data_IF_855933901148
#
_entry.id   IF_855933901148
#
_cell.length_a   1.000
_cell.length_b   1.000
_cell.length_c   1.000
_cell.angle_alpha   90.00
_cell.angle_beta   90.00
_cell.angle_gamma   90.00
#
_symmetry.space_group_name_H-M   'P 1'
#
loop_
_entity.id
_entity.type
_entity.pdbx_description
1 polymer ?
#
# COMPACT_ATOMS: atom_id res chain seq x y z
N UNK A 1 -7.07 -52.67 -49.13
CA UNK A 1 -7.95 -52.22 -47.37
C UNK A 1 -6.92 -50.95 -46.89
N UNK A 2 -7.33 -49.89 -47.29
CA UNK A 2 -7.29 -48.44 -47.17
C UNK A 2 -7.84 -48.00 -45.36
N UNK A 3 -6.85 -47.63 -44.71
CA UNK A 3 -7.52 -47.12 -43.00
C UNK A 3 -7.34 -45.36 -43.45
N UNK A 4 -8.17 -45.03 -43.46
CA UNK A 4 -8.29 -44.20 -43.15
C UNK A 4 -8.11 -43.39 -41.63
N UNK A 5 -7.59 -42.24 -41.79
CA UNK A 5 -7.22 -41.91 -40.14
C UNK A 5 -7.77 -40.42 -40.30
N UNK A 6 -9.41 -40.22 -39.65
CA UNK A 6 -9.91 -39.10 -39.40
C UNK A 6 -8.96 -38.06 -38.37
N UNK A 7 -8.21 -37.00 -38.57
CA UNK A 7 -7.99 -36.14 -37.35
C UNK A 7 -9.03 -35.13 -36.90
N UNK A 8 -9.06 -35.78 -35.48
CA UNK A 8 -10.56 -34.20 -35.24
C UNK A 8 -9.62 -33.47 -34.59
N UNK A 9 -9.57 -32.21 -34.95
CA UNK A 9 -8.91 -31.20 -34.24
C UNK A 9 -10.35 -30.20 -33.12
N UNK A 10 -9.89 -30.88 -31.73
CA UNK A 10 -10.11 -30.41 -31.00
C UNK A 10 -9.80 -28.88 -30.54
N UNK A 11 -10.69 -28.04 -30.97
CA UNK A 11 -10.70 -26.43 -30.62
C UNK A 11 -10.64 -25.96 -29.15
N UNK A 12 -9.51 -25.25 -28.46
CA UNK A 12 -9.50 -25.42 -27.08
C UNK A 12 -10.24 -23.90 -26.98
N UNK A 13 -11.22 -23.57 -26.88
CA UNK A 13 -11.97 -22.59 -26.31
C UNK A 13 -11.54 -22.02 -25.13
N UNK A 14 -10.19 -21.12 -24.72
CA UNK A 14 -10.28 -20.46 -23.67
C UNK A 14 -11.05 -19.77 -23.75
N UNK A 15 -12.09 -19.97 -22.35
CA UNK A 15 -12.48 -19.33 -21.88
C UNK A 15 -12.02 -17.66 -20.80
N UNK A 16 -11.98 -17.22 -21.28
CA UNK A 16 -11.33 -15.60 -20.15
C UNK A 16 -12.69 -15.23 -19.55
N UNK A 17 -12.67 -15.82 -18.22
CA UNK A 17 -13.55 -15.88 -17.09
C UNK A 17 -13.44 -14.20 -16.89
N UNK A 18 -14.04 -13.32 -17.51
CA UNK A 18 -13.88 -11.69 -16.80
C UNK A 18 -14.91 -11.88 -15.89
N UNK A 19 -14.12 -11.28 -14.62
CA UNK A 19 -15.28 -11.63 -13.54
C UNK A 19 -15.60 -10.09 -13.27
N UNK A 20 -16.88 -10.23 -13.66
CA UNK A 20 -17.90 -9.20 -13.25
C UNK A 20 -17.67 -8.07 -12.45
N UNK A 21 -16.96 -6.96 -12.87
CA UNK A 21 -16.53 -5.84 -11.95
C UNK A 21 -17.95 -4.84 -11.77
N UNK A 22 -18.53 -5.10 -10.25
CA UNK A 22 -19.89 -4.56 -10.05
C UNK A 22 -19.48 -3.07 -9.83
N UNK A 23 -19.46 -2.48 -10.99
CA UNK A 23 -19.33 -0.82 -11.10
C UNK A 23 -20.28 -0.04 -10.49
N UNK A 24 -20.47 0.82 -9.32
CA UNK A 24 -20.95 1.49 -8.11
C UNK A 24 -20.89 2.60 -7.52
N UNK A 25 -21.82 3.17 -7.13
CA UNK A 25 -21.51 4.51 -6.85
C UNK A 25 -21.42 3.98 -4.92
N UNK A 26 -20.74 4.43 -3.85
CA UNK A 26 -20.56 3.90 -2.56
C UNK A 26 -21.07 5.39 -1.64
N UNK A 27 -22.25 5.29 -1.06
CA UNK A 27 -22.48 6.44 -0.21
C UNK A 27 -21.55 6.43 0.98
N UNK A 28 -21.12 7.67 1.38
CA UNK A 28 -20.41 8.18 2.15
C UNK A 28 -20.96 8.81 3.15
N UNK A 29 -20.62 8.78 4.35
CA UNK A 29 -20.76 10.11 5.50
C UNK A 29 -19.05 10.89 5.41
N UNK A 30 -19.32 12.25 5.42
CA UNK A 30 -18.33 13.49 5.88
C UNK A 30 -18.51 13.90 7.00
N UNK A 31 -17.34 13.77 7.92
CA UNK A 31 -17.48 14.41 8.99
C UNK A 31 -16.30 15.85 8.90
N UNK A 32 -16.73 17.05 8.26
CA UNK A 32 -15.41 18.12 8.10
C UNK A 32 -15.28 18.89 9.63
N UNK A 33 -14.31 18.93 9.74
CA UNK A 33 -13.69 19.76 11.21
C UNK A 33 -13.11 21.24 10.71
N UNK A 34 -12.70 21.55 9.38
CA UNK A 34 -12.15 22.74 9.07
C UNK A 34 -12.27 22.78 7.43
N UNK A 35 -12.67 24.26 7.28
CA UNK A 35 -13.08 24.61 5.97
C UNK A 35 -12.00 24.51 4.77
N UNK A 36 -11.22 23.96 4.99
CA UNK A 36 -9.78 23.02 3.85
C UNK A 36 -10.37 22.50 3.98
N UNK A 37 -10.86 21.28 4.23
CA UNK A 37 -11.21 20.12 4.12
C UNK A 37 -11.88 19.90 3.00
N UNK A 38 -12.70 21.06 2.36
CA UNK A 38 -13.66 21.10 0.95
C UNK A 38 -12.42 21.39 -0.39
N UNK A 39 -11.49 21.71 0.08
CA UNK A 39 -10.46 21.79 -1.34
C UNK A 39 -10.03 20.80 -1.83
N UNK A 40 -10.36 19.64 -1.08
CA UNK A 40 -9.51 18.38 -1.64
C UNK A 40 -11.15 17.34 -1.74
N UNK A 41 -11.65 16.91 -1.08
CA UNK A 41 -13.33 16.45 -0.96
C UNK A 41 -14.38 17.16 -0.30
N UNK A 42 -15.46 16.94 -0.64
CA UNK A 42 -16.66 17.53 0.08
C UNK A 42 -17.77 16.90 -0.63
N UNK A 43 -19.65 17.48 -0.53
CA UNK A 43 -20.54 16.27 -0.29
C UNK A 43 -20.75 16.28 -1.82
N UNK A 44 -20.36 17.00 -2.87
CA UNK A 44 -20.52 16.84 -4.27
C UNK A 44 -19.71 15.20 -4.72
N UNK A 45 -18.39 14.99 -3.87
CA UNK A 45 -17.43 14.14 -4.66
C UNK A 45 -18.08 12.49 -4.18
N UNK A 46 -17.41 11.63 -5.71
CA UNK A 46 -18.43 10.41 -6.01
C UNK A 46 -17.41 9.59 -5.70
N UNK A 47 -17.90 8.58 -4.59
CA UNK A 47 -16.55 7.47 -4.69
C UNK A 47 -17.24 5.97 -5.98
N UNK A 48 -15.87 5.64 -6.55
CA UNK A 48 -16.54 4.78 -7.13
C UNK A 48 -15.87 3.82 -7.00
N UNK A 49 -17.15 2.20 -7.01
CA UNK A 49 -16.39 1.09 -6.66
C UNK A 49 -15.93 0.36 -8.26
N UNK A 50 -14.53 0.14 -8.35
CA UNK A 50 -13.64 -0.45 -9.64
C UNK A 50 -13.77 -1.41 -9.50
N UNK A 51 -13.59 -2.23 -8.74
CA UNK A 51 -13.39 -3.76 -8.37
C UNK A 51 -13.99 -3.90 -7.19
N UNK A 52 -14.51 -5.44 -6.86
CA UNK A 52 -15.06 -6.19 -6.10
C UNK A 52 -14.52 -7.70 -5.69
N UNK A 53 -14.60 -8.13 -4.78
CA UNK A 53 -14.51 -10.03 -4.64
C UNK A 53 -13.13 -9.92 -4.87
N UNK A 54 -12.32 -8.95 -3.91
CA UNK A 54 -11.14 -9.10 -3.59
C UNK A 54 -10.60 -10.31 -2.48
N UNK A 55 -9.54 -10.56 -2.15
CA UNK A 55 -8.75 -11.31 -0.63
C UNK A 55 -9.01 -10.23 0.11
N UNK A 56 -7.80 -9.45 -0.03
CA UNK A 56 -7.16 -8.83 1.00
C UNK A 56 -6.41 -7.35 -0.25
N UNK A 57 -6.86 -6.21 -0.51
CA UNK A 57 -6.37 -5.86 -1.55
C UNK A 57 -5.81 -4.47 -0.79
N UNK A 58 -4.05 -4.33 -1.42
CA UNK A 58 -2.92 -3.55 -0.26
C UNK A 58 -2.29 -2.82 -1.56
N UNK A 59 -1.26 -1.74 -0.88
CA UNK A 59 -0.36 -0.91 -1.31
C UNK A 59 -0.71 -0.72 -2.70
N UNK A 60 -1.44 0.42 -3.01
CA UNK A 60 -1.79 0.52 -4.11
C UNK A 60 -0.47 1.90 -4.14
N UNK A 61 -0.04 1.10 -6.04
CA UNK A 61 0.81 2.38 -6.73
C UNK A 61 0.51 2.85 -8.21
N UNK A 62 0.43 3.71 -8.26
CA UNK A 62 0.27 4.34 -10.08
C UNK A 62 1.48 4.48 -10.58
N UNK A 63 1.59 3.65 -11.81
CA UNK A 63 2.16 3.39 -12.86
C UNK A 63 2.51 4.05 -14.08
N UNK A 64 2.71 5.44 -14.14
CA UNK A 64 2.65 6.64 -15.31
C UNK A 64 3.18 5.85 -16.38
N UNK A 65 3.80 5.24 -16.91
CA UNK A 65 4.33 4.33 -17.47
C UNK A 65 3.42 3.17 -18.25
N UNK A 66 2.54 2.52 -17.49
CA UNK A 66 1.41 1.86 -17.98
C UNK A 66 0.07 2.42 -17.89
N UNK A 67 0.11 3.98 -17.85
CA UNK A 67 -0.90 4.34 -17.12
C UNK A 67 -2.03 3.55 -16.46
N UNK A 68 -1.73 3.17 -15.34
CA UNK A 68 -2.05 2.26 -14.58
C UNK A 68 -2.00 1.96 -13.02
N UNK A 69 -2.94 1.71 -11.93
CA UNK A 69 -2.78 1.50 -10.88
C UNK A 69 -2.29 -0.02 -10.51
N UNK A 70 -1.35 -0.67 -9.60
CA UNK A 70 -1.31 -1.54 -9.61
C UNK A 70 -0.99 -1.70 -8.09
N UNK A 71 -1.76 -3.02 -7.24
CA UNK A 71 -2.15 -2.84 -6.10
C UNK A 71 -1.89 -4.50 -5.79
N UNK A 72 -1.63 -4.82 -4.81
CA UNK A 72 -1.34 -6.06 -4.48
C UNK A 72 -2.61 -6.91 -3.81
N UNK A 73 -3.13 -8.14 -4.04
CA UNK A 73 -4.15 -8.96 -3.15
C UNK A 73 -3.40 -9.80 -2.19
N UNK A 74 -3.07 -9.45 -1.09
CA UNK A 74 -2.29 -10.16 -0.45
C UNK A 74 -2.96 -11.91 -0.05
N UNK A 75 -4.20 -11.87 0.31
CA UNK A 75 -4.67 -13.35 0.19
C UNK A 75 -4.64 -13.98 -0.75
N UNK A 76 -4.54 -13.50 -2.11
CA UNK A 76 -4.55 -14.03 -3.36
C UNK A 76 -3.35 -14.03 -3.73
N UNK A 77 -2.56 -13.91 -3.22
CA UNK A 77 -0.66 -13.82 -3.48
C UNK A 77 -0.75 -13.24 -5.10
N UNK A 78 -1.00 -12.25 -5.31
CA UNK A 78 -0.85 -11.64 -6.70
C UNK A 78 -0.80 -10.17 -6.73
N UNK A 79 -0.21 -9.54 -7.73
CA UNK A 79 -0.39 -8.25 -8.22
C UNK A 79 -1.62 -8.21 -8.82
N UNK A 80 -2.47 -6.81 -8.77
CA UNK A 80 -3.43 -6.98 -9.87
C UNK A 80 -3.04 -5.35 -10.64
N UNK A 81 -3.47 -5.34 -11.60
CA UNK A 81 -3.31 -3.70 -12.39
C UNK A 81 -4.98 -3.33 -12.94
N UNK A 82 -4.91 -2.32 -12.35
CA UNK A 82 -6.65 -1.66 -13.48
C UNK A 82 -5.99 -0.08 -14.31
N UNK A 83 -6.71 -0.26 -14.79
CA UNK A 83 -7.14 1.14 -15.47
C UNK A 83 -8.59 1.30 -16.28
N UNK A 84 -8.81 2.61 -17.03
CA UNK A 84 -9.77 2.73 -17.64
C UNK A 84 -10.30 1.95 -18.75
N UNK A 85 -9.31 1.52 -19.45
CA UNK A 85 -9.62 0.38 -20.63
C UNK A 85 -9.80 -0.91 -20.50
N UNK A 86 -9.39 -1.53 -19.53
CA UNK A 86 -8.85 -2.87 -19.39
C UNK A 86 -9.36 -3.16 -18.07
N UNK A 87 -9.93 -2.22 -17.02
CA UNK A 87 -10.96 -2.44 -15.75
C UNK A 87 -9.12 -3.53 -15.06
N UNK A 88 -10.00 -4.48 -14.34
CA UNK A 88 -9.17 -4.93 -13.53
C UNK A 88 -8.41 -6.49 -14.18
N UNK A 89 -7.41 -6.45 -14.30
CA UNK A 89 -6.64 -7.55 -14.74
C UNK A 89 -5.36 -8.50 -13.38
N UNK A 90 -5.02 -9.61 -13.83
CA UNK A 90 -4.31 -10.10 -13.05
C UNK A 90 -2.75 -9.75 -13.79
N UNK A 91 -1.62 -9.02 -12.85
CA UNK A 91 -0.46 -8.12 -13.48
C UNK A 91 0.47 -9.41 -12.94
N UNK A 92 0.65 -10.07 -11.93
CA UNK A 92 1.54 -10.64 -11.20
C UNK A 92 1.18 -11.52 -10.73
N UNK A 93 1.74 -13.36 -10.44
CA UNK A 93 1.07 -14.33 -9.32
C UNK A 93 2.61 -14.95 -9.47
N UNK A 94 3.06 -15.97 -8.76
CA UNK A 94 2.69 -15.50 -7.24
C UNK A 94 3.71 -13.88 -6.86
N UNK A 95 3.38 -13.32 -5.91
CA UNK A 95 3.77 -12.40 -5.71
C UNK A 95 4.28 -12.08 -4.45
N UNK A 96 4.44 -12.96 -3.48
CA UNK A 96 5.35 -12.76 -2.59
C UNK A 96 5.66 -14.39 -1.66
N UNK A 97 5.20 -15.42 -2.31
CA UNK A 97 5.32 -16.41 -1.47
C UNK A 97 5.92 -17.67 -2.42
N UNK A 98 6.58 -18.88 -1.79
CA UNK A 98 6.86 -19.99 -2.78
C UNK A 98 6.02 -20.86 -2.45
N UNK A 99 5.45 -21.26 -4.10
CA UNK A 99 4.91 -22.51 -3.62
C UNK A 99 4.61 -23.66 -2.38
N UNK A 100 5.69 -23.95 -1.97
CA UNK A 100 5.81 -25.05 -0.89
C UNK A 100 5.69 -24.90 0.32
N UNK A 101 5.57 -23.31 0.15
CA UNK A 101 5.11 -23.14 2.57
C UNK A 101 3.44 -22.70 2.45
N UNK A 102 2.80 -23.70 3.32
CA UNK A 102 1.60 -23.96 3.54
C UNK A 102 1.08 -23.12 4.57
N UNK A 103 1.78 -22.34 5.20
CA UNK A 103 1.63 -21.67 6.54
C UNK A 103 0.88 -20.79 6.62
N UNK A 104 0.32 -19.44 5.64
CA UNK A 104 -0.76 -18.74 5.91
C UNK A 104 -1.93 -17.95 4.76
N UNK A 105 -3.20 -17.70 5.39
CA UNK A 105 -3.73 -17.04 4.20
C UNK A 105 -3.32 -15.64 3.83
N UNK A 106 -1.87 -15.30 4.03
CA UNK A 106 -1.53 -13.83 4.28
C UNK A 106 0.17 -14.01 3.83
N UNK A 107 -0.10 -14.55 2.56
CA UNK A 107 1.53 -14.48 1.84
C UNK A 107 1.91 -13.96 0.72
N UNK A 108 0.86 -13.18 0.17
CA UNK A 108 1.27 -12.19 -1.38
C UNK A 108 2.28 -11.49 -0.39
N UNK A 109 2.46 -10.40 -1.56
CA UNK A 109 2.77 -9.11 -1.66
C UNK A 109 2.55 -8.20 -0.82
N UNK A 110 2.15 -7.03 0.21
CA UNK A 110 1.97 -5.94 0.38
C UNK A 110 2.02 -5.07 -0.43
N UNK A 111 2.61 -3.78 0.57
CA UNK A 111 3.27 -2.39 -0.39
C UNK A 111 4.01 -2.95 -1.39
N UNK A 112 3.82 -1.70 -2.25
CA UNK A 112 4.56 -1.74 -3.73
C UNK A 112 4.70 -0.46 -4.28
N UNK A 113 5.76 -0.50 -4.63
CA UNK A 113 7.05 0.66 -5.06
C UNK A 113 7.46 1.03 -6.66
N UNK A 114 7.49 1.63 -6.82
CA UNK A 114 8.36 1.79 -8.33
C UNK A 114 9.77 2.79 -8.12
N UNK A 115 10.74 1.91 -8.27
CA UNK A 115 11.99 2.93 -8.10
C UNK A 115 12.38 3.78 -9.07
N UNK A 116 13.46 4.55 -9.41
CA UNK A 116 14.09 5.57 -10.22
C UNK A 116 14.32 4.84 -11.47
N UNK A 117 14.45 3.65 -11.26
CA UNK A 117 14.76 2.93 -12.77
C UNK A 117 13.26 2.34 -13.54
N UNK A 118 12.14 2.15 -13.01
CA UNK A 118 11.19 1.89 -13.60
C UNK A 118 11.02 0.55 -13.15
N UNK A 119 11.35 0.17 -12.07
CA UNK A 119 11.00 -1.27 -10.99
C UNK A 119 10.61 -1.19 -10.35
N UNK A 120 9.60 -2.41 -10.44
CA UNK A 120 8.61 -2.69 -9.33
C UNK A 120 9.53 -3.53 -7.97
N UNK A 121 8.88 -2.78 -6.74
CA UNK A 121 9.50 -3.23 -5.53
C UNK A 121 8.56 -3.63 -5.30
N UNK A 122 8.69 -4.63 -3.89
CA UNK A 122 7.46 -5.57 -3.17
C UNK A 122 7.53 -6.05 -1.88
N UNK A 123 6.77 -4.90 -1.15
CA UNK A 123 6.87 -6.02 0.71
C UNK A 123 6.19 -7.34 0.81
N UNK A 124 7.36 -8.49 0.51
CA UNK A 124 6.95 -9.58 0.41
C UNK A 124 6.65 -10.36 1.30
N UNK A 125 5.52 -10.55 2.09
CA UNK A 125 5.34 -10.38 3.45
C UNK A 125 5.42 -12.36 3.63
N UNK A 126 4.94 -12.93 2.98
CA UNK A 126 5.01 -14.50 2.75
C UNK A 126 6.45 -14.58 2.82
N UNK A 127 7.49 -14.30 1.93
CA UNK A 127 8.66 -14.66 1.77
C UNK A 127 9.59 -13.69 2.70
N UNK A 128 9.01 -12.93 3.53
CA UNK A 128 9.34 -12.42 4.94
C UNK A 128 11.11 -11.25 4.00
N UNK A 129 10.48 -10.62 2.82
CA UNK A 129 12.01 -9.99 2.14
C UNK A 129 11.06 -8.64 2.22
N UNK A 130 11.83 -7.97 1.22
CA UNK A 130 11.74 -6.70 0.70
C UNK A 130 12.65 -7.30 -0.91
N UNK A 131 11.69 -6.98 -1.48
CA UNK A 131 11.90 -7.58 -3.37
C UNK A 131 11.94 -6.78 -4.11
N UNK A 132 12.86 -6.74 -5.06
CA UNK A 132 12.49 -6.36 -6.87
C UNK A 132 12.35 -7.01 -7.76
N UNK A 133 11.37 -6.71 -8.49
CA UNK A 133 10.90 -7.50 -9.96
C UNK A 133 12.64 -7.32 -10.76
N UNK A 134 13.26 -8.44 -11.20
CA UNK A 134 14.07 -8.18 -12.36
C UNK A 134 13.60 -7.88 -13.84
N UNK A 135 11.94 -8.22 -14.26
CA UNK A 135 11.85 -7.74 -15.13
C UNK A 135 10.92 -6.42 -15.47
N UNK A 136 11.05 -6.03 -16.77
CA UNK A 136 10.34 -4.56 -16.62
C UNK A 136 8.39 -4.85 -16.81
N UNK A 137 8.31 -3.51 -16.31
CA UNK A 137 6.92 -3.12 -15.87
C UNK A 137 5.99 -3.79 -17.13
N UNK A 138 6.09 -3.95 -18.57
CA UNK A 138 5.56 -3.96 -19.46
C UNK A 138 5.38 -5.63 -20.05
N UNK A 139 6.11 -6.31 -18.85
CA UNK A 139 6.62 -7.92 -19.41
C UNK A 139 6.71 -8.18 -18.07
N UNK A 140 5.81 -8.60 -16.68
CA UNK A 140 6.23 -8.76 -15.76
C UNK A 140 6.31 -10.12 -15.21
N UNK A 141 7.25 -10.85 -14.55
CA UNK A 141 7.93 -11.89 -14.18
C UNK A 141 7.97 -12.23 -13.12
N UNK A 142 7.21 -13.62 -12.38
CA UNK A 142 7.66 -13.40 -10.85
C UNK A 142 9.00 -14.06 -10.50
N UNK A 143 10.11 -13.56 -11.05
CA UNK A 143 11.49 -13.42 -10.50
C UNK A 143 11.89 -12.33 -9.67
N UNK A 144 12.55 -12.60 -8.92
CA UNK A 144 12.85 -11.62 -8.05
C UNK A 144 14.20 -11.39 -7.33
N UNK A 145 14.58 -10.16 -7.17
CA UNK A 145 15.78 -10.02 -6.46
C UNK A 145 15.59 -9.75 -5.00
N UNK A 146 16.14 -10.12 -4.25
CA UNK A 146 15.86 -9.69 -2.71
C UNK A 146 16.83 -8.77 -2.19
N UNK A 147 16.45 -7.64 -1.57
CA UNK A 147 16.96 -6.67 -1.26
C UNK A 147 16.99 -6.10 0.15
N UNK A 148 16.38 -7.00 1.24
CA UNK A 148 16.45 -7.52 2.43
C UNK A 148 15.75 -8.71 2.74
N UNK A 149 16.22 -9.55 3.42
CA UNK A 149 15.60 -10.17 4.42
C UNK A 149 16.34 -10.73 5.95
N UNK A 150 17.26 -10.38 6.29
CA UNK A 150 17.58 -9.93 7.62
C UNK A 150 18.11 -8.86 8.16
N UNK A 151 17.98 -8.40 9.14
CA UNK A 151 18.85 -7.65 10.34
C UNK A 151 19.57 -8.24 11.20
N UNK A 152 20.70 -7.79 11.02
CA UNK A 152 22.05 -8.78 11.42
C UNK A 152 21.98 -10.31 10.83
N UNK A 153 22.15 -10.96 11.81
CA UNK A 153 21.74 -12.78 11.46
C UNK A 153 20.26 -13.02 11.76
N UNK A 154 19.20 -12.36 11.90
CA UNK A 154 18.18 -13.24 12.43
C UNK A 154 17.30 -12.89 11.49
N UNK A 155 15.93 -13.16 10.21
CA UNK A 155 15.10 -12.92 9.76
C UNK A 155 14.14 -11.72 9.73
N UNK A 156 13.98 -10.85 9.01
CA UNK A 156 12.95 -9.78 9.33
C UNK A 156 11.58 -10.53 9.83
N UNK A 157 10.68 -9.63 10.22
CA UNK A 157 9.26 -10.41 10.48
C UNK A 157 8.34 -10.94 9.02
N UNK A 158 7.82 -9.87 8.86
CA UNK A 158 6.99 -9.34 7.32
C UNK A 158 6.93 -8.38 6.83
N UNK A 159 7.92 -8.19 5.88
CA UNK A 159 7.33 -6.51 5.62
C UNK A 159 6.07 -6.28 4.83
N UNK A 160 5.36 -4.83 5.46
CA UNK A 160 4.72 -4.03 5.07
C UNK A 160 4.09 -3.71 3.95
N UNK A 161 4.41 -2.15 4.32
CA UNK A 161 4.53 -1.34 4.10
C UNK A 161 5.86 -0.84 3.35
N UNK A 162 5.82 0.54 2.23
CA UNK A 162 7.44 0.59 1.95
C UNK A 162 7.59 2.09 1.29
N UNK A 163 8.23 3.09 1.31
CA UNK A 163 7.86 4.34 0.41
C UNK A 163 9.89 4.50 0.23
N UNK A 164 9.84 5.13 -1.21
CA UNK A 164 11.54 5.27 -1.19
C UNK A 164 12.09 6.70 -1.60
N UNK A 165 12.94 7.15 -1.10
CA UNK A 165 13.74 7.95 -0.50
C UNK A 165 14.49 8.85 -2.24
N UNK A 166 14.51 9.95 -2.69
CA UNK A 166 15.23 10.41 -3.73
C UNK A 166 16.65 10.05 -3.41
N UNK A 167 16.98 9.76 -2.43
CA UNK A 167 18.48 9.43 -2.22
C UNK A 167 18.78 7.83 -2.31
N UNK A 168 17.56 7.28 -2.92
CA UNK A 168 17.97 5.76 -3.07
C UNK A 168 17.90 4.97 -2.06
N UNK A 169 17.44 5.21 -0.93
CA UNK A 169 17.22 4.37 0.68
C UNK A 169 16.04 4.02 0.49
N UNK A 170 15.22 3.00 0.82
CA UNK A 170 13.78 2.12 0.76
C UNK A 170 13.64 2.64 2.76
N UNK A 171 12.46 2.86 2.94
CA UNK A 171 12.07 2.81 4.32
C UNK A 171 10.80 1.94 4.13
N UNK A 172 10.39 1.06 5.32
CA UNK A 172 9.71 -0.02 5.05
C UNK A 172 9.30 -0.03 6.82
N UNK A 173 8.32 -0.62 6.85
CA UNK A 173 7.45 -1.25 8.30
C UNK A 173 7.73 -2.79 8.34
N UNK A 174 7.57 -3.43 9.69
CA UNK A 174 7.88 -4.85 9.66
C UNK A 174 6.96 -5.41 10.65
N UNK A 175 6.17 -5.18 10.55
CA UNK A 175 4.99 -6.42 11.52
C UNK A 175 4.66 -7.49 11.56
N UNK A 176 4.23 -8.74 12.45
CA UNK A 176 4.12 -9.98 12.87
C UNK A 176 3.11 -10.53 11.27
N UNK A 177 2.25 -9.69 10.54
CA UNK A 177 0.94 -9.66 9.46
C UNK A 177 1.30 -10.95 8.53
N UNK A 178 2.33 -10.77 8.51
CA UNK A 178 2.89 -12.17 7.62
C UNK A 178 3.16 -13.83 7.73
N UNK A 179 2.88 -13.70 9.52
CA UNK A 179 3.51 -14.85 10.26
C UNK A 179 1.99 -15.68 10.75
N UNK A 180 2.43 -17.07 10.50
CA UNK A 180 1.45 -17.91 11.05
C UNK A 180 1.40 -17.54 12.46
N UNK A 181 -0.17 -16.99 13.02
CA UNK A 181 -0.30 -16.61 14.17
C UNK A 181 0.02 -15.44 14.83
N UNK A 182 0.17 -14.47 14.07
CA UNK A 182 0.74 -12.96 14.15
C UNK A 182 2.08 -12.78 15.29
N UNK A 183 1.91 -11.96 15.64
CA UNK A 183 2.70 -11.45 17.32
C UNK A 183 2.66 -12.72 18.42
N UNK A 184 2.14 -14.17 18.10
CA UNK A 184 2.26 -15.07 18.99
C UNK A 184 2.74 -16.44 17.71
N UNK A 185 3.52 -15.82 17.00
CA UNK A 185 4.12 -16.78 15.80
C UNK A 185 5.58 -17.07 16.74
N UNK A 186 5.97 -18.32 16.55
CA UNK A 186 7.06 -19.46 16.59
C UNK A 186 8.22 -18.45 15.74
N UNK A 187 7.94 -17.93 14.63
CA UNK A 187 9.08 -17.83 13.31
C UNK A 187 9.28 -16.31 14.20
N UNK A 188 8.58 -15.30 14.85
CA UNK A 188 9.34 -14.39 15.14
C UNK A 188 10.88 -14.46 15.36
N UNK A 189 12.06 -13.97 15.29
CA UNK A 189 13.25 -13.92 15.60
C UNK A 189 13.94 -12.57 16.43
N UNK A 190 13.47 -11.66 15.66
CA UNK A 190 13.31 -10.26 16.19
C UNK A 190 12.42 -9.92 17.79
N UNK A 191 13.04 -8.82 18.53
CA UNK A 191 12.47 -8.67 19.81
C UNK A 191 11.47 -7.46 20.12
N UNK A 192 11.16 -6.82 18.32
CA UNK A 192 10.62 -5.65 18.19
C UNK A 192 10.15 -5.94 17.04
N UNK A 193 8.70 -4.92 16.62
CA UNK A 193 8.23 -4.96 15.22
C UNK A 193 9.08 -3.51 14.88
N UNK A 194 9.43 -3.57 13.60
CA UNK A 194 10.68 -2.23 13.01
C UNK A 194 9.82 -1.84 12.18
N UNK A 195 10.73 -0.27 12.32
CA UNK A 195 10.62 0.55 11.13
C UNK A 195 12.31 0.70 10.40
N UNK A 196 12.34 0.53 9.17
CA UNK A 196 14.04 -0.33 8.53
C UNK A 196 13.95 0.66 7.75
N UNK A 197 15.10 1.10 7.44
CA UNK A 197 15.87 2.20 6.37
C UNK A 197 16.87 1.13 6.20
N UNK A 198 16.40 0.72 4.40
CA UNK A 198 17.83 -0.10 3.86
C UNK A 198 18.33 1.33 3.08
N UNK A 199 19.66 1.41 2.93
CA UNK A 199 20.15 2.04 2.63
C UNK A 199 20.96 2.21 1.19
N UNK A 200 20.91 2.82 0.43
CA UNK A 200 21.07 2.95 -1.35
C UNK A 200 22.62 1.42 -1.46
N UNK A 201 23.12 1.55 -0.44
CA UNK A 201 24.21 1.20 -0.59
C UNK A 201 24.04 -0.84 -0.10
N UNK A 202 22.85 -0.89 0.55
CA UNK A 202 22.53 -1.75 1.07
C UNK A 202 22.26 -2.68 2.20
N UNK A 203 23.10 -1.65 3.38
CA UNK A 203 22.65 -1.40 4.71
C UNK A 203 21.33 -1.52 5.24
N UNK A 204 21.22 -2.24 5.98
CA UNK A 204 19.58 -2.37 6.98
C UNK A 204 19.91 -2.16 8.06
N UNK A 205 18.85 -1.09 8.35
CA UNK A 205 19.24 0.34 9.59
C UNK A 205 17.64 -0.04 10.39
N UNK A 206 17.65 -0.13 11.36
CA UNK A 206 16.26 -0.40 12.50
C UNK A 206 15.92 1.34 12.95
N UNK A 207 15.22 1.97 12.20
CA UNK A 207 15.50 3.49 12.56
C UNK A 207 14.17 3.72 13.95
N UNK A 208 13.39 2.51 14.07
CA UNK A 208 11.95 2.64 14.83
C UNK A 208 11.60 1.11 15.78
N UNK A 209 11.99 0.76 16.84
CA UNK A 209 11.83 -0.41 17.56
C UNK A 209 10.66 -0.30 18.50
N UNK A 210 9.78 1.10 18.65
CA UNK A 210 8.55 1.08 20.24
C UNK A 210 7.74 0.97 19.37
N UNK A 211 7.57 0.78 18.35
CA UNK A 211 6.10 0.44 17.54
C UNK A 211 5.03 -0.78 18.30
N UNK A 212 4.00 -1.46 17.73
CA UNK A 212 3.91 -2.21 18.56
C UNK A 212 3.10 -3.01 17.16
N UNK A 213 2.30 -2.25 15.97
CA UNK A 213 2.09 -2.72 14.58
C UNK A 213 2.12 -1.79 14.24
N UNK A 214 3.52 -1.57 13.54
CA UNK A 214 3.96 -0.09 12.46
C UNK A 214 3.19 -0.75 11.21
N UNK A 215 3.10 -0.22 10.73
CA UNK A 215 1.81 -0.34 9.11
C UNK A 215 1.99 0.53 8.12
N UNK A 216 1.17 1.37 7.90
CA UNK A 216 1.24 2.41 6.39
C UNK A 216 2.30 3.28 6.77
N UNK A 217 3.10 3.92 5.80
CA UNK A 217 4.23 4.79 5.71
C UNK A 217 4.33 5.49 4.60
N UNK A 218 4.93 6.99 4.52
CA UNK A 218 4.71 7.59 3.38
C UNK A 218 5.76 9.25 4.31
N UNK A 219 6.45 9.76 3.06
CA UNK A 219 7.54 10.35 3.27
C UNK A 219 7.05 11.97 3.28
N UNK A 220 7.14 13.31 3.75
CA UNK A 220 6.85 14.38 3.34
C UNK A 220 7.20 14.75 2.23
N UNK A 221 6.56 16.17 1.72
CA UNK A 221 6.91 16.28 0.29
C UNK A 221 8.30 16.51 0.35
N UNK A 222 9.41 17.55 1.16
CA UNK A 222 10.51 17.61 1.23
C UNK A 222 10.86 16.60 1.49
N UNK A 223 10.35 15.21 1.91
CA UNK A 223 11.42 14.03 2.41
C UNK A 223 12.03 14.32 3.24
N UNK A 224 11.83 15.30 4.47
CA UNK A 224 12.58 15.06 5.79
C UNK A 224 12.06 14.72 6.89
N UNK A 225 10.59 13.89 6.69
CA UNK A 225 9.81 13.67 8.00
C UNK A 225 9.12 12.67 7.03
N UNK A 226 9.41 11.31 7.80
CA UNK A 226 8.80 10.05 7.55
C UNK A 226 7.34 9.50 8.55
N UNK A 227 6.15 9.79 7.98
CA UNK A 227 4.89 9.08 9.01
C UNK A 227 5.01 7.97 8.52
N UNK A 228 4.67 7.40 9.87
CA UNK A 228 4.20 5.78 10.10
C UNK A 228 3.18 5.84 10.99
N UNK A 229 2.28 4.69 10.35
CA UNK A 229 1.12 4.63 11.61
C UNK A 229 1.59 3.30 12.40
N UNK A 230 0.64 3.28 13.41
CA UNK A 230 0.67 2.15 13.96
C UNK A 230 -1.31 1.44 14.54
N UNK A 231 -0.97 0.06 13.98
CA UNK A 231 -2.36 -0.22 14.28
C UNK A 231 -2.63 -0.89 15.54
N UNK A 232 -2.15 -0.98 16.17
CA UNK A 232 -2.29 -1.78 17.46
C UNK A 232 -3.82 -1.47 18.00
N UNK A 233 -4.47 -2.25 18.31
CA UNK A 233 -6.11 -2.02 18.78
C UNK A 233 -5.85 -0.85 20.22
N UNK A 234 -6.50 -0.13 20.46
CA UNK A 234 -6.65 0.99 21.33
C UNK A 234 -5.33 1.84 21.60
N UNK A 235 -4.12 1.44 20.60
CA UNK A 235 -2.74 2.34 20.46
C UNK A 235 -3.01 3.01 19.12
N UNK A 236 -3.85 3.20 18.42
CA UNK A 236 -3.77 3.56 17.05
C UNK A 236 -3.35 5.02 16.99
N UNK A 237 -2.43 5.29 16.32
CA UNK A 237 -1.70 6.49 16.09
C UNK A 237 -1.02 6.33 15.08
N UNK A 238 -0.67 7.89 14.70
CA UNK A 238 0.68 8.01 13.27
C UNK A 238 1.73 8.78 14.36
N UNK A 239 3.07 8.15 14.05
CA UNK A 239 4.08 9.17 14.73
C UNK A 239 4.93 9.95 13.17
N UNK A 240 5.37 10.57 13.51
CA UNK A 240 6.52 11.40 12.63
C UNK A 240 7.61 11.11 13.10
N UNK A 241 8.67 10.70 12.51
CA UNK A 241 10.31 10.37 12.28
C UNK A 241 11.21 11.62 11.72
N UNK A 242 12.02 12.41 12.36
CA UNK A 242 13.09 12.98 11.65
C UNK A 242 13.93 12.39 11.09
N UNK A 243 14.34 12.69 9.50
CA UNK A 243 15.44 12.17 9.26
C UNK A 243 16.60 12.37 8.89
N UNK A 244 16.16 13.61 8.82
CA UNK A 244 17.84 14.91 9.07
C UNK A 244 18.55 14.74 10.72
N UNK A 245 17.93 14.38 12.01
CA UNK A 245 18.23 13.96 12.99
C UNK A 245 19.37 12.48 12.71
N UNK A 246 19.86 11.60 11.77
CA UNK A 246 20.53 10.98 11.42
C UNK A 246 21.60 10.39 12.08
N UNK A 247 22.14 10.49 13.48
CA UNK A 247 23.33 10.22 14.29
C UNK A 247 23.40 9.33 14.90
N UNK A 248 22.42 8.97 15.73
CA UNK A 248 22.29 7.74 16.64
C UNK A 248 20.47 8.10 17.23
N UNK A 249 19.90 8.37 17.50
CA UNK A 249 18.27 8.39 18.14
C UNK A 249 17.62 9.26 16.59
N UNK A 250 16.92 9.10 15.79
CA UNK A 250 15.78 8.82 15.35
C UNK A 250 14.40 9.81 16.24
N UNK A 251 14.14 11.15 16.11
CA UNK A 251 13.64 11.34 17.06
C UNK A 251 11.97 11.31 16.10
N UNK A 252 11.19 10.42 17.05
CA UNK A 252 9.87 10.14 17.46
C UNK A 252 8.92 10.71 17.57
N UNK A 253 8.11 11.98 17.45
CA UNK A 253 6.97 12.32 17.68
C UNK A 253 5.45 12.06 17.29
N UNK A 254 4.40 12.05 18.14
CA UNK A 254 3.42 11.68 17.92
C UNK A 254 2.40 12.89 17.39
N UNK A 255 2.37 12.35 16.23
CA UNK A 255 1.62 13.07 15.29
C UNK A 255 0.02 13.59 15.39
N UNK A 256 -0.78 12.13 15.33
CA UNK A 256 -1.96 12.06 15.76
C UNK A 256 -2.13 10.85 16.30
N UNK A 257 -3.15 11.08 17.42
CA UNK A 257 -3.75 9.87 18.23
C UNK A 257 -5.45 9.83 18.03
N UNK A 258 -5.20 8.09 17.13
CA UNK A 258 -6.78 7.89 16.35
C UNK A 258 -6.99 6.68 17.57
N UNK A 259 -6.62 6.60 18.65
CA UNK A 259 -7.33 5.52 19.61
C UNK A 259 -8.68 5.81 20.34
N UNK A 260 -9.19 7.16 19.95
CA UNK A 260 -10.50 7.23 20.28
C UNK A 260 -11.63 7.83 19.14
N UNK A 261 -10.84 7.08 18.20
CA UNK A 261 -11.85 6.85 16.47
C UNK A 261 -12.32 5.68 16.63
N UNK A 262 -12.22 4.66 17.54
CA UNK A 262 -12.61 2.96 17.21
C UNK A 262 -14.22 3.23 16.89
N UNK A 263 -15.18 3.98 17.79
CA UNK A 263 -16.34 4.23 17.60
C UNK A 263 -16.97 5.02 15.84
N UNK A 264 -16.17 5.03 15.33
CA UNK A 264 -15.88 5.56 13.62
C UNK A 264 -16.45 4.49 12.91
N UNK A 265 -16.43 3.11 13.47
CA UNK A 265 -16.07 1.98 12.73
C UNK A 265 -15.41 0.91 12.49
N UNK A 266 -15.19 -0.30 11.73
CA UNK A 266 -14.23 -1.22 11.46
C UNK A 266 -12.75 -0.43 10.44
N UNK A 267 -11.61 -1.42 10.81
CA UNK A 267 -10.26 -0.43 10.20
C UNK A 267 -9.69 0.09 11.68
N UNK A 268 -8.40 0.43 11.40
CA UNK A 268 -7.54 0.76 12.19
C UNK A 268 -6.98 2.17 11.53
N UNK A 269 -5.58 2.36 12.08
CA UNK A 269 -4.29 3.05 11.35
C UNK A 269 -3.50 2.49 10.64
N UNK A 270 -3.95 2.78 9.36
CA UNK A 270 -3.05 1.70 8.16
C UNK A 270 -2.46 2.14 7.10
N UNK A 271 -2.60 1.95 5.64
CA UNK A 271 -2.05 2.66 4.50
C UNK A 271 -2.60 4.43 4.64
N UNK A 272 -1.11 5.00 4.35
CA UNK A 272 -1.49 6.15 3.74
C UNK A 272 -0.30 6.85 2.68
N UNK A 273 -0.69 8.36 2.00
CA UNK A 273 -0.54 8.86 1.12
C UNK A 273 -0.17 10.42 1.33
N UNK A 274 0.75 11.53 0.97
CA UNK A 274 0.82 12.25 0.95
C UNK A 274 0.20 13.10 -0.28
N UNK A 275 -0.39 14.09 -0.26
CA UNK A 275 -0.88 15.33 -1.49
C UNK A 275 0.33 15.87 -1.78
N UNK A 276 0.04 16.73 -2.67
CA UNK A 276 1.35 17.64 -3.45
C UNK A 276 1.21 18.99 -2.63
N UNK A 277 0.30 19.16 -1.50
CA UNK A 277 -0.31 19.99 -0.81
C UNK A 277 1.01 19.68 0.87
N UNK A 278 1.24 18.70 0.75
CA UNK A 278 1.74 18.18 1.99
C UNK A 278 0.43 17.47 3.09
N UNK A 279 -0.75 17.96 2.54
CA UNK A 279 -1.77 16.72 3.50
C UNK A 279 -1.31 15.65 3.54
N UNK A 280 -1.91 15.38 4.64
CA UNK A 280 -1.38 13.43 4.85
C UNK A 280 -3.28 13.00 4.41
N UNK A 281 -3.03 11.69 3.78
CA UNK A 281 -4.39 11.26 3.49
C UNK A 281 -4.05 9.70 4.52
N UNK A 282 -4.96 9.25 5.05
CA UNK A 282 -4.27 8.04 6.31
C UNK A 282 -5.51 7.27 6.71
N UNK A 283 -5.54 6.11 6.40
CA UNK A 283 -6.58 5.27 7.14
C UNK A 283 -6.80 5.66 8.28
N UNK A 284 -8.21 5.21 8.78
CA UNK A 284 -8.65 5.76 10.01
C UNK A 284 -9.93 4.31 10.52
N UNK A 285 -9.79 4.39 11.59
CA UNK A 285 -11.28 3.73 12.24
C UNK A 285 -12.88 4.18 11.48
N UNK A 286 -13.28 3.42 10.52
CA UNK A 286 -14.50 3.60 9.75
C UNK A 286 -14.02 4.31 8.36
N UNK A 287 -12.84 4.50 7.96
CA UNK A 287 -12.59 5.15 6.55
C UNK A 287 -11.26 5.87 6.45
N UNK A 288 -11.20 6.91 6.22
CA UNK A 288 -9.73 7.90 6.25
C UNK A 288 -10.07 9.02 6.37
N UNK A 289 -8.66 9.72 6.82
CA UNK A 289 -8.78 11.02 7.23
C UNK A 289 -7.93 12.41 6.63
N UNK A 290 -8.17 13.24 6.65
CA UNK A 290 -7.06 14.35 5.91
C UNK A 290 -6.28 15.22 7.37
N UNK A 291 -5.18 14.63 7.20
CA UNK A 291 -4.58 15.26 8.29
C UNK A 291 -3.25 16.40 7.55
N UNK A 292 -3.48 17.33 8.35
CA UNK A 292 -2.26 18.90 8.26
C UNK A 292 -0.99 18.03 8.76
N UNK A 293 0.52 18.15 8.41
CA UNK A 293 1.86 17.41 8.49
C UNK A 293 1.55 18.31 9.78
N UNK A 294 1.35 18.69 11.02
CA UNK A 294 1.46 19.16 12.39
C UNK A 294 0.48 18.10 12.62
N UNK A 295 -0.41 17.87 12.18
CA UNK A 295 -1.52 16.37 13.05
C UNK A 295 -2.49 17.24 12.76
N UNK A 296 -3.01 18.03 12.84
CA UNK A 296 -5.03 18.35 12.87
C UNK A 296 -5.65 17.47 11.81
N UNK A 297 -6.65 17.26 12.36
CA UNK A 297 -7.45 16.44 11.73
C UNK A 297 -8.43 17.59 10.83
N UNK A 298 -7.97 17.79 9.11
CA UNK A 298 -9.02 18.42 8.80
C UNK A 298 -10.92 18.09 8.76
N UNK A 299 -10.69 16.45 8.61
CA UNK A 299 -12.02 15.90 8.28
C UNK A 299 -11.68 14.22 8.19
N UNK A 300 -13.14 13.62 8.01
CA UNK A 300 -12.72 12.49 8.04
C UNK A 300 -13.92 11.96 6.86
N UNK A 301 -13.68 10.95 5.95
CA UNK A 301 -14.69 10.34 4.97
C UNK A 301 -15.14 9.21 5.56
N UNK A 302 -16.28 8.60 5.99
CA UNK A 302 -16.79 7.15 6.62
C UNK A 302 -17.07 6.49 5.32
N UNK A 303 -16.61 5.13 5.13
CA UNK A 303 -17.18 4.67 3.64
C UNK A 303 -16.60 2.96 4.31
N UNK A 304 -16.52 2.47 5.95
CA UNK A 304 -16.07 1.18 5.79
C UNK A 304 -14.39 1.19 5.84
N UNK A 305 -13.92 0.21 6.16
CA UNK A 305 -12.78 0.05 6.25
C UNK A 305 -11.57 -0.06 5.09
N UNK A 306 -10.50 1.41 5.31
CA UNK A 306 -10.10 1.22 3.86
C UNK A 306 -8.13 0.84 4.38
N UNK A 307 -7.61 -0.33 3.80
CA UNK A 307 -6.12 -0.54 3.63
C UNK A 307 -5.13 0.34 3.38
N UNK A 308 -5.45 0.33 2.42
CA UNK A 308 -4.21 1.60 1.66
C UNK A 308 -4.66 2.84 1.07
N UNK A 309 -3.67 3.25 0.10
CA UNK A 309 -4.24 4.61 -0.73
C UNK A 309 -2.88 5.18 -1.35
N UNK A 310 -3.32 5.49 -2.74
CA UNK A 310 -2.89 6.07 -3.69
C UNK A 310 -3.24 7.11 -4.55
N UNK A 311 -2.64 7.98 -4.99
CA UNK A 311 -2.87 9.10 -6.06
C UNK A 311 -2.33 8.65 -7.20
N UNK A 312 -3.14 9.13 -8.79
CA UNK A 312 -2.52 9.42 -9.89
C UNK A 312 -1.74 10.34 -10.17
N UNK A 313 -0.73 10.30 -11.21
CA UNK A 313 0.30 11.29 -10.92
C UNK A 313 -0.14 12.65 -11.20
N UNK A 314 -1.07 12.91 -11.40
CA UNK A 314 -2.12 14.31 -11.64
C UNK A 314 -2.79 14.33 -10.72
N UNK A 315 -2.63 13.71 -9.35
CA UNK A 315 -3.43 14.04 -7.89
C UNK A 315 -4.89 14.64 -8.59
N UNK A 316 -5.72 13.83 -9.40
CA UNK A 316 -6.48 14.07 -9.99
C UNK A 316 -7.78 13.09 -9.39
N UNK A 317 -7.52 12.09 -8.75
CA UNK A 317 -8.10 10.99 -8.59
C UNK A 317 -6.87 10.27 -7.23
N UNK A 318 -7.88 9.92 -6.28
CA UNK A 318 -7.15 9.00 -5.31
C UNK A 318 -7.78 7.68 -5.35
N UNK A 319 -7.01 6.86 -5.30
CA UNK A 319 -7.52 5.42 -5.19
C UNK A 319 -7.10 4.85 -4.09
N UNK A 320 -8.25 4.21 -4.08
CA UNK A 320 -8.39 3.44 -2.31
C UNK A 320 -8.55 1.94 -1.95
N UNK A 321 -7.81 1.57 -1.73
CA UNK A 321 -7.89 -0.59 -0.84
C UNK A 321 -8.43 -0.41 -0.10
N UNK A 322 -9.41 -1.44 -0.20
CA UNK A 322 -10.38 -2.06 1.17
C UNK A 322 -10.05 -3.93 0.91
N UNK A 323 -10.55 -4.38 2.28
CA UNK A 323 -10.20 -6.00 2.22
C UNK A 323 -11.41 -6.66 0.92
N UNK A 324 -11.88 -6.20 0.34
CA UNK A 324 -12.87 -6.84 -0.64
C UNK A 324 -12.89 -6.01 -1.80
N UNK A 325 -12.29 -4.33 -2.37
CA UNK A 325 -13.16 -3.57 -2.84
C UNK A 325 -11.60 -2.50 -3.16
N UNK A 326 -11.78 -2.34 -4.48
CA UNK A 326 -10.98 -1.01 -5.24
C UNK A 326 -12.20 0.04 -5.30
N UNK A 327 -11.47 1.41 -4.69
CA UNK A 327 -12.40 2.16 -4.84
C UNK A 327 -11.30 3.57 -5.49
N UNK A 328 -12.27 4.27 -6.06
CA UNK A 328 -11.82 5.74 -6.31
C UNK A 328 -12.78 7.00 -5.99
N UNK A 329 -12.00 7.56 -6.10
CA UNK A 329 -12.79 9.43 -5.82
C UNK A 329 -12.01 10.34 -6.68
N UNK A 330 -12.88 10.98 -7.59
CA UNK A 330 -11.92 12.29 -8.30
C UNK A 330 -11.81 13.62 -7.14
N UNK A 331 -10.50 14.00 -6.80
CA UNK A 331 -10.48 15.20 -6.56
C UNK A 331 -10.65 16.37 -7.18
N UNK A 332 -10.74 17.32 -5.77
CA UNK A 332 -10.91 18.71 -6.41
C UNK A 332 -10.24 19.00 -7.20
N UNK A 333 -10.28 19.84 -8.23
CA UNK A 333 -9.09 20.22 -9.21
C UNK A 333 -8.76 22.01 -8.68
N UNK A 334 -9.21 22.25 -7.43
CA UNK A 334 -8.51 23.46 -7.23
C UNK A 334 -7.19 22.90 -6.40
N UNK A 335 -7.13 22.24 -5.80
CA UNK A 335 -5.98 21.92 -4.83
C UNK A 335 -4.77 20.74 -5.37
N UNK A 336 -4.96 19.92 -7.02
CA UNK A 336 -4.07 19.82 -7.40
C UNK A 336 -3.60 20.46 -8.63
N UNK A 337 -3.92 21.83 -9.03
CA UNK A 337 -3.38 23.20 -9.57
C UNK A 337 -2.41 24.47 -9.06
N UNK A 338 -2.02 23.85 -8.06
CA UNK A 338 -2.00 25.24 -7.39
C UNK A 338 -0.29 24.86 -6.74
N UNK A 339 0.04 23.62 -6.37
CA UNK A 339 1.06 22.93 -5.97
C UNK A 339 2.22 22.24 -6.24
N UNK A 340 1.46 21.86 -7.98
CA UNK A 340 2.65 21.05 -8.77
C UNK A 340 3.92 22.24 -9.35
N UNK A 341 5.26 21.73 -8.87
CA UNK A 341 6.26 22.17 -8.96
C UNK A 341 6.46 22.40 -10.91
N UNK A 342 6.37 23.80 -11.38
CA UNK A 342 7.04 23.90 -12.46
C UNK A 342 7.30 23.31 -13.58
N UNK A 343 6.97 22.53 -14.46
CA UNK A 343 7.32 21.54 -15.12
C UNK A 343 8.62 22.72 -16.27
N UNK A 344 10.17 22.27 -15.41
CA UNK A 344 11.15 22.98 -16.03
C UNK A 344 11.19 22.07 -17.27
#
# INVERSE_FOLDING_TARGET
MRILRLFTYGCICLMVSTAASATGLLDVQIKAYDVRFSDYIDGESRFEILASELGWAEGPVWVSSLDSLLFSDVAKDRVYRWNENDGLVEYLSPSGHKPDDAATDWRGSNGLAIDKHGRLLLAQQGNRVLARMRSGLDHPVADYEVLASHYYEQPINSPNDLVLHPSGDIYFTDPPYGLAGFENSPDIKLDFFGVFRRTKDGQLIAINKTLEKPNGIALSIDHRTLYVSNSEPGQEKIIAIDLEATKAATSSRLLFDAADQADDGPGSTDGMTVHASGILFVSLPGGFGLLTPDGRLLGKILLGQITNMAFDASFSYLYLTAPDRLLRVKMKTSAAASHLPAKN
#
